data_IF_479711492953
#
_entry.id   IF_479711492953
#
_cell.length_a   1.000
_cell.length_b   1.000
_cell.length_c   1.000
_cell.angle_alpha   90.00
_cell.angle_beta   90.00
_cell.angle_gamma   90.00
#
_symmetry.space_group_name_H-M   'P 1'
#
loop_
_entity.id
_entity.type
_entity.pdbx_description
1 polymer ?
#
# COMPACT_ATOMS: atom_id res chain seq x y z
N UNK A 1 19.40 8.06 15.32
CA UNK A 1 18.19 8.58 15.21
C UNK A 1 17.97 9.46 13.59
N UNK A 2 18.81 9.79 12.99
CA UNK A 2 19.12 10.26 12.00
C UNK A 2 18.72 9.49 10.68
N UNK A 3 19.51 7.88 10.83
CA UNK A 3 19.00 6.61 9.89
C UNK A 3 17.11 5.79 10.13
N UNK A 4 16.71 6.16 10.96
CA UNK A 4 15.29 5.95 11.29
C UNK A 4 14.71 6.91 10.76
N UNK A 5 14.47 8.34 10.60
CA UNK A 5 13.55 9.15 9.93
C UNK A 5 14.26 9.16 8.44
N UNK A 6 15.35 8.76 8.00
CA UNK A 6 15.52 8.50 6.69
C UNK A 6 14.93 7.53 6.09
N UNK A 7 14.40 6.55 6.92
CA UNK A 7 13.23 4.67 5.97
C UNK A 7 12.17 5.77 6.25
N UNK A 8 11.66 6.29 7.57
CA UNK A 8 10.02 6.81 7.43
C UNK A 8 10.16 7.48 6.68
N UNK A 9 10.78 8.55 6.13
CA UNK A 9 10.36 9.49 5.04
C UNK A 9 10.68 8.97 3.51
N UNK A 10 11.58 8.04 3.37
CA UNK A 10 11.74 7.11 2.49
C UNK A 10 10.47 6.52 1.78
N UNK A 11 9.41 6.09 2.77
CA UNK A 11 8.58 4.73 2.99
C UNK A 11 7.36 5.46 2.54
N UNK A 12 7.81 7.24 2.74
CA UNK A 12 6.18 8.25 2.68
C UNK A 12 6.30 9.05 1.50
N UNK A 13 7.46 9.40 0.54
CA UNK A 13 7.67 9.78 -0.60
C UNK A 13 8.31 9.18 -1.48
N UNK A 14 9.62 8.40 -1.49
CA UNK A 14 10.30 7.64 -2.44
C UNK A 14 9.47 6.45 -2.46
N UNK A 15 9.02 5.54 -2.17
CA UNK A 15 8.40 4.57 -2.11
C UNK A 15 7.42 4.30 -2.08
N UNK A 16 6.02 5.30 -2.16
CA UNK A 16 4.72 5.17 -2.18
C UNK A 16 4.06 3.74 -2.97
N UNK A 17 3.59 2.80 -2.18
CA UNK A 17 3.57 1.53 -2.22
C UNK A 17 2.47 1.26 -3.55
N UNK A 18 1.47 1.95 -3.96
CA UNK A 18 0.41 1.58 -5.31
C UNK A 18 0.74 2.31 -6.65
N UNK A 19 1.94 3.40 -6.37
CA UNK A 19 2.11 4.18 -7.48
C UNK A 19 3.44 3.90 -8.33
N UNK A 20 4.43 3.29 -6.97
CA UNK A 20 5.74 3.28 -7.64
C UNK A 20 6.13 1.84 -7.32
N UNK A 21 5.84 1.14 -6.35
CA UNK A 21 6.03 -0.03 -6.56
C UNK A 21 5.26 -1.47 -6.88
N UNK A 22 4.47 -0.60 -6.99
CA UNK A 22 2.92 -1.29 -7.84
C UNK A 22 2.22 -2.38 -6.51
N UNK A 23 2.56 -2.44 -5.21
CA UNK A 23 2.46 -3.40 -4.49
C UNK A 23 1.50 -2.87 -3.71
N UNK A 24 0.66 -4.04 -3.32
CA UNK A 24 -0.53 -3.71 -2.62
C UNK A 24 -1.82 -3.21 -3.32
N UNK A 25 -2.16 -3.76 -4.73
CA UNK A 25 -3.18 -3.87 -5.58
C UNK A 25 -4.01 -4.45 -5.35
N UNK A 26 -3.98 -5.43 -4.93
CA UNK A 26 -5.38 -6.48 -4.51
C UNK A 26 -6.18 -5.87 -3.75
N UNK A 27 -6.16 -5.36 -2.26
CA UNK A 27 -6.56 -4.60 -1.75
C UNK A 27 -7.12 -2.84 -2.03
N UNK A 28 -6.28 -2.32 -2.93
CA UNK A 28 -6.54 -1.22 -3.87
C UNK A 28 -7.42 -0.79 -4.77
N UNK A 29 -7.84 -2.09 -5.36
CA UNK A 29 -8.50 -2.35 -6.07
C UNK A 29 -10.03 -2.88 -5.48
N UNK A 30 -9.75 -3.68 -4.08
CA UNK A 30 -11.27 -4.52 -4.05
C UNK A 30 -11.54 -3.14 -2.99
N UNK A 31 -10.94 -2.19 -2.12
CA UNK A 31 -11.45 -1.32 -1.13
C UNK A 31 -11.76 0.08 -1.32
N UNK A 32 -11.17 0.59 -2.57
CA UNK A 32 -11.40 1.93 -2.63
C UNK A 32 -12.72 2.26 -3.06
N UNK A 33 -13.46 1.86 -2.89
CA UNK A 33 -14.96 1.90 -3.50
C UNK A 33 -15.49 3.48 -3.03
N UNK A 34 -15.03 3.47 -1.32
CA UNK A 34 -15.55 4.69 -1.00
C UNK A 34 -14.29 5.25 -0.20
N UNK A 35 -13.61 6.59 -0.13
CA UNK A 35 -12.83 7.44 0.86
C UNK A 35 -12.79 6.84 1.99
N UNK A 36 -13.73 6.31 2.93
CA UNK A 36 -13.99 6.16 4.58
C UNK A 36 -13.38 4.62 4.25
N UNK A 37 -13.80 3.62 2.93
CA UNK A 37 -13.49 2.01 3.62
C UNK A 37 -12.13 2.00 3.04
N UNK A 38 -11.43 3.00 2.08
CA UNK A 38 -10.13 2.60 2.13
C UNK A 38 -8.96 3.64 2.91
N UNK A 39 -9.90 4.58 3.68
CA UNK A 39 -8.82 4.84 4.77
C UNK A 39 -9.47 4.01 6.02
N UNK A 40 -10.10 3.72 6.36
CA UNK A 40 -10.61 2.48 7.47
C UNK A 40 -9.72 1.48 7.82
N UNK A 41 -9.36 0.57 5.67
CA UNK A 41 -8.59 -0.47 5.77
C UNK A 41 -7.07 -0.02 5.96
N UNK A 42 -7.06 1.15 5.01
CA UNK A 42 -5.50 1.85 5.75
C UNK A 42 -4.86 1.77 6.96
N UNK A 43 -5.76 2.07 8.07
CA UNK A 43 -5.59 2.00 9.19
C UNK A 43 -5.14 0.71 9.93
N UNK A 44 -6.17 -0.06 9.38
CA UNK A 44 -5.88 -1.58 9.81
C UNK A 44 -4.59 -2.27 9.41
N UNK A 45 -4.03 -1.67 8.09
CA UNK A 45 -3.10 -2.42 7.47
C UNK A 45 -1.50 -1.43 7.61
N UNK A 46 -1.97 -0.27 8.63
CA UNK A 46 -0.21 0.02 9.36
C UNK A 46 -0.52 -0.47 10.16
N UNK A 47 -1.37 -0.92 11.22
CA UNK A 47 -1.15 -1.47 12.45
C UNK A 47 -0.79 -2.79 11.98
N UNK A 48 -1.35 -3.74 11.35
CA UNK A 48 -0.74 -5.28 10.61
C UNK A 48 0.55 -5.09 10.28
N UNK A 49 1.01 -4.04 9.50
CA UNK A 49 2.39 -4.34 8.78
C UNK A 49 3.61 -3.64 10.20
N UNK A 50 3.10 -2.92 10.92
CA UNK A 50 3.99 -2.25 11.86
C UNK A 50 4.59 -3.88 12.74
N UNK A 51 3.30 -3.80 13.03
CA UNK A 51 3.65 -5.14 14.06
C UNK A 51 3.90 -6.49 13.54
N UNK A 52 4.04 -6.84 12.39
CA UNK A 52 4.37 -8.07 11.56
C UNK A 52 5.78 -7.80 11.78
N UNK A 53 5.96 -6.40 11.25
CA UNK A 53 8.00 -6.07 11.37
C UNK A 53 8.71 -6.17 12.45
N UNK A 54 7.71 -5.68 13.20
CA UNK A 54 8.19 -6.28 14.95
C UNK A 54 8.68 -7.61 14.99
N UNK A 55 7.68 -8.18 15.10
CA UNK A 55 7.61 -10.01 15.36
C UNK A 55 8.22 -10.51 14.06
N UNK A 56 8.55 -10.07 13.13
CA UNK A 56 9.64 -10.93 12.12
C UNK A 56 10.85 -10.53 12.57
N UNK A 57 11.19 -9.51 12.81
CA UNK A 57 12.37 -8.92 13.32
C UNK A 57 12.95 -9.49 14.36
N UNK A 58 12.28 -9.56 15.45
CA UNK A 58 12.81 -10.25 16.65
C UNK A 58 12.72 -11.78 15.88
N UNK A 59 11.95 -12.37 15.52
CA UNK A 59 12.30 -13.98 15.80
C UNK A 59 12.81 -14.38 14.24
N UNK A 60 13.64 -13.17 13.45
CA UNK A 60 14.15 -13.73 12.29
C UNK A 60 15.60 -14.63 12.76
N UNK A 61 16.28 -14.42 13.75
CA UNK A 61 17.31 -15.49 14.05
C UNK A 61 16.83 -16.83 14.17
N UNK A 62 15.66 -16.91 14.38
CA UNK A 62 15.02 -18.59 14.84
C UNK A 62 14.46 -19.23 14.04
N UNK A 63 14.24 -18.61 12.53
CA UNK A 63 13.30 -18.86 11.30
C UNK A 63 14.43 -19.39 10.47
N UNK A 64 14.69 -20.26 10.03
CA UNK A 64 15.13 -21.47 9.09
C UNK A 64 15.09 -20.77 7.53
N UNK A 65 15.90 -20.49 6.74
CA UNK A 65 15.61 -19.64 5.03
C UNK A 65 14.42 -20.55 4.59
N UNK A 66 14.37 -21.54 4.39
CA UNK A 66 13.08 -22.57 3.85
C UNK A 66 12.17 -22.50 3.80
N UNK A 67 11.41 -22.39 5.77
CA UNK A 67 10.43 -21.87 5.68
C UNK A 67 9.91 -20.54 6.28
N UNK A 68 10.47 -19.50 5.85
CA UNK A 68 10.68 -18.01 6.29
C UNK A 68 9.03 -17.73 5.84
N UNK A 69 9.26 -17.78 4.66
CA UNK A 69 7.21 -17.16 4.26
C UNK A 69 6.27 -17.65 4.66
N UNK A 70 6.50 -18.98 4.87
CA UNK A 70 4.96 -20.08 5.78
C UNK A 70 4.67 -19.02 6.84
N UNK A 71 6.16 -18.96 7.69
CA UNK A 71 6.43 -18.15 9.04
C UNK A 71 5.21 -16.81 9.05
N UNK A 72 6.01 -16.09 8.05
CA UNK A 72 5.87 -14.67 7.74
C UNK A 72 4.19 -15.13 7.80
N UNK A 73 3.67 -15.73 7.05
CA UNK A 73 2.21 -15.89 6.72
C UNK A 73 1.52 -15.81 7.79
N UNK A 74 1.60 -16.88 8.36
CA UNK A 74 1.19 -17.17 9.80
C UNK A 74 1.29 -16.11 10.70
N UNK A 75 2.27 -15.15 11.25
CA UNK A 75 2.12 -14.05 11.82
C UNK A 75 1.68 -12.90 11.45
N UNK A 76 1.28 -12.85 9.54
CA UNK A 76 0.26 -11.40 9.20
C UNK A 76 -1.19 -12.38 9.54
N UNK A 77 -1.47 -13.53 9.70
CA UNK A 77 -2.90 -14.09 9.78
C UNK A 77 -3.41 -13.95 11.07
N UNK A 78 -2.47 -14.26 12.24
CA UNK A 78 -2.48 -14.20 13.49
C UNK A 78 -3.29 -12.89 13.88
N UNK A 79 -1.83 -11.64 13.70
CA UNK A 79 -2.35 -10.35 13.70
C UNK A 79 -3.20 -9.62 13.01
N UNK A 80 -3.85 -10.64 11.99
CA UNK A 80 -5.42 -9.96 11.00
C UNK A 80 -6.19 -10.44 11.80
N UNK A 81 -6.48 -11.35 12.08
CA UNK A 81 -7.59 -12.27 12.92
C UNK A 81 -7.40 -11.60 14.33
N UNK A 82 -7.00 -10.81 14.97
CA UNK A 82 -7.20 -9.87 16.48
C UNK A 82 -6.96 -8.37 15.58
N UNK A 83 -6.82 -8.21 14.76
CA UNK A 83 -7.12 -6.64 14.08
C UNK A 83 -9.23 -7.19 13.85
N UNK A 84 -9.50 -8.14 13.26
CA UNK A 84 -10.69 -8.57 12.97
C UNK A 84 -11.40 -8.45 14.23
N UNK A 85 -10.71 -9.05 15.61
CA UNK A 85 -12.33 -9.39 16.55
C UNK A 85 -11.81 -7.80 17.10
N UNK A 86 -10.90 -7.38 16.90
CA UNK A 86 -11.03 -5.75 17.53
C UNK A 86 -11.93 -4.86 17.11
N UNK A 87 -12.12 -5.04 15.61
CA UNK A 87 -13.00 -4.03 14.62
C UNK A 87 -14.70 -4.52 15.48
N UNK A 88 -14.67 -5.95 15.10
CA UNK A 88 -15.89 -6.27 15.57
C UNK A 88 -16.40 -5.67 16.68
N UNK A 89 -15.47 -5.75 17.86
CA UNK A 89 -15.68 -4.94 19.65
C UNK A 89 -15.92 -3.76 19.01
N UNK A 90 -15.37 -2.78 18.76
CA UNK A 90 -14.99 -1.53 18.22
C UNK A 90 -16.02 -0.68 17.54
N UNK A 91 -16.21 -1.08 16.37
CA UNK A 91 -16.33 -0.66 14.82
C UNK A 91 -17.10 -1.13 14.31
N UNK A 92 -18.29 -2.17 14.64
CA UNK A 92 -18.87 -2.54 13.93
C UNK A 92 -19.70 -2.11 12.88
N UNK A 93 -20.13 -0.94 12.59
CA UNK A 93 -20.35 -0.32 11.11
C UNK A 93 -19.21 -0.99 10.30
N UNK A 94 -18.49 -0.03 10.55
CA UNK A 94 -16.95 -0.43 9.58
C UNK A 94 -16.38 -2.19 9.47
N UNK A 95 -16.86 -2.86 10.53
CA UNK A 95 -17.00 -4.22 10.00
C UNK A 95 -17.76 -4.54 9.20
N UNK A 96 -19.16 -4.70 8.95
CA UNK A 96 -19.85 -5.07 7.93
C UNK A 96 -19.61 -4.67 6.67
N UNK A 97 -19.12 -3.41 6.42
CA UNK A 97 -18.31 -3.10 5.04
C UNK A 97 -17.56 -3.96 4.42
N UNK A 98 -15.94 -3.72 5.43
CA UNK A 98 -14.71 -4.23 5.33
C UNK A 98 -14.57 -5.69 5.96
N UNK A 99 -15.51 -6.35 6.57
CA UNK A 99 -14.72 -7.59 6.82
C UNK A 99 -14.12 -8.97 5.90
N UNK A 100 -15.21 -8.81 4.42
CA UNK A 100 -15.41 -9.66 3.39
C UNK A 100 -13.47 -9.23 3.03
N UNK A 101 -12.87 -8.02 3.74
CA UNK A 101 -11.49 -7.69 2.56
C UNK A 101 -10.60 -7.97 3.82
N UNK A 102 -11.26 -7.76 4.59
CA UNK A 102 -9.96 -8.08 6.17
C UNK A 102 -8.90 -9.49 5.74
N UNK A 103 -9.40 -10.42 5.01
CA UNK A 103 -8.55 -11.85 4.69
C UNK A 103 -7.66 -10.58 4.09
N UNK A 104 -8.00 -10.35 2.76
CA UNK A 104 -6.97 -10.07 1.86
C UNK A 104 -5.54 -9.12 2.48
N UNK A 105 -5.91 -8.40 3.52
CA UNK A 105 -4.44 -7.82 4.62
C UNK A 105 -3.52 -9.04 4.90
N UNK A 106 -3.81 -10.40 5.33
CA UNK A 106 -2.61 -11.25 5.33
C UNK A 106 -2.13 -11.92 3.65
N UNK A 107 -2.20 -11.87 2.48
CA UNK A 107 -1.96 -11.62 1.09
C UNK A 107 -1.66 -11.26 0.90
N UNK A 108 -1.73 -9.60 1.40
CA UNK A 108 -1.05 -8.86 1.36
C UNK A 108 0.21 -8.37 0.44
N UNK A 109 0.73 -8.24 -0.57
CA UNK A 109 2.24 -8.69 -1.19
C UNK A 109 2.99 -7.14 -0.78
N UNK A 110 2.67 -6.37 0.03
CA UNK A 110 3.28 -5.14 0.30
C UNK A 110 3.61 -5.51 1.69
N UNK A 111 2.77 -6.23 2.76
CA UNK A 111 3.26 -7.19 4.12
C UNK A 111 4.43 -8.26 4.02
N UNK A 112 4.02 -9.23 2.55
CA UNK A 112 5.14 -10.17 2.79
C UNK A 112 6.26 -9.77 2.31
N UNK A 113 6.15 -8.50 1.26
CA UNK A 113 7.18 -7.94 0.46
C UNK A 113 8.59 -7.24 1.82
N UNK A 114 8.03 -6.58 2.39
CA UNK A 114 8.62 -5.60 3.27
C UNK A 114 8.83 -6.35 4.67
N UNK A 115 8.50 -7.67 4.60
CA UNK A 115 8.71 -8.54 5.96
C UNK A 115 10.09 -9.16 5.35
N UNK A 116 10.03 -9.93 3.78
CA UNK A 116 10.99 -10.50 3.55
C UNK A 116 12.32 -9.85 2.94
N UNK A 117 11.68 -8.56 2.76
CA UNK A 117 13.05 -7.77 1.91
C UNK A 117 13.59 -6.92 2.96
N UNK A 118 12.87 -6.46 4.08
CA UNK A 118 13.75 -5.77 5.01
C UNK A 118 13.38 -6.16 6.48
N UNK A 119 12.33 -6.04 6.85
CA UNK A 119 12.51 -6.55 8.20
C UNK A 119 13.19 -7.55 8.62
N UNK A 120 13.12 -9.06 7.76
CA UNK A 120 14.13 -10.38 8.08
C UNK A 120 15.53 -9.84 7.65
N UNK A 121 16.28 -8.85 7.63
CA UNK A 121 17.12 -8.60 7.68
C UNK A 121 18.19 -7.33 8.46
N UNK A 122 16.90 -6.00 8.58
CA UNK A 122 17.59 -4.79 9.37
C UNK A 122 16.89 -5.05 10.95
N UNK A 123 17.70 -4.50 11.67
CA UNK A 123 17.57 -4.55 13.64
C UNK A 123 15.96 -3.69 13.17
N UNK A 124 15.39 -4.64 14.75
CA UNK A 124 14.14 -4.24 15.10
C UNK A 124 13.42 -2.78 14.98
N UNK A 125 14.19 -1.56 15.20
CA UNK A 125 14.18 -0.55 15.51
C UNK A 125 14.13 0.31 13.68
N UNK A 126 14.48 0.08 13.26
CA UNK A 126 14.77 0.07 11.56
C UNK A 126 13.56 -0.45 10.72
N UNK A 127 12.95 -1.59 11.38
CA UNK A 127 11.85 -2.72 10.55
C UNK A 127 10.81 -2.21 10.94
N UNK A 128 10.56 -1.55 12.05
CA UNK A 128 9.29 -0.55 13.08
C UNK A 128 9.31 0.34 12.25
N UNK A 129 9.99 1.61 11.85
CA UNK A 129 10.41 2.67 11.22
C UNK A 129 9.65 2.64 9.68
N UNK A 130 10.50 1.55 9.35
CA UNK A 130 9.93 1.18 7.74
C UNK A 130 8.76 1.14 7.41
N UNK A 131 8.00 0.11 8.61
CA UNK A 131 6.28 -0.35 8.52
C UNK A 131 5.58 0.82 8.55
N UNK A 132 5.83 1.71 9.43
CA UNK A 132 4.91 2.74 9.49
C UNK A 132 5.06 3.61 8.69
N UNK A 133 6.05 4.17 8.01
CA UNK A 133 6.20 5.34 6.84
C UNK A 133 5.70 4.33 5.73
N UNK A 134 5.91 2.90 5.18
CA UNK A 134 4.91 2.47 4.27
C UNK A 134 3.72 2.54 4.40
N UNK A 135 3.11 2.03 5.81
CA UNK A 135 1.75 1.58 5.83
C UNK A 135 0.47 3.09 5.96
N UNK A 136 2.12 3.96 6.24
CA UNK A 136 1.19 5.46 5.89
C UNK A 136 1.08 5.81 4.75
N UNK A 137 2.28 5.82 3.98
CA UNK A 137 2.38 5.70 2.48
C UNK A 137 0.90 4.98 1.49
N UNK A 138 0.33 3.80 1.99
CA UNK A 138 -0.17 2.93 1.51
C UNK A 138 -1.63 3.61 1.86
N UNK A 139 -1.72 4.23 2.88
CA UNK A 139 -2.98 5.24 3.65
C UNK A 139 -3.11 6.13 2.85
N UNK A 140 -2.49 7.21 2.78
CA UNK A 140 -2.63 8.19 1.85
C UNK A 140 -2.95 7.84 0.22
N UNK A 141 -2.29 6.73 0.10
CA UNK A 141 -2.21 5.87 -1.33
C UNK A 141 -3.96 5.74 -2.05
N UNK A 142 -4.40 4.70 -0.53
CA UNK A 142 -5.76 4.39 -1.17
C UNK A 142 -6.89 5.25 -0.50
N UNK A 143 -6.55 6.30 0.12
CA UNK A 143 -7.50 7.33 0.32
C UNK A 143 -7.97 8.02 -0.46
N UNK A 144 -6.54 8.71 -1.32
CA UNK A 144 -6.73 9.43 -2.52
C UNK A 144 -7.15 8.79 -3.89
N UNK A 145 -7.01 7.50 -3.99
CA UNK A 145 -7.30 6.45 -5.25
C UNK A 145 -9.02 6.37 -4.97
N UNK A 146 -9.49 6.06 -3.22
CA UNK A 146 -10.81 6.19 -3.09
C UNK A 146 -11.36 7.75 -3.31
N UNK A 147 -11.04 8.69 -2.77
CA UNK A 147 -11.50 10.00 -3.07
C UNK A 147 -12.09 9.65 -4.34
N UNK A 148 -10.72 9.97 -4.98
CA UNK A 148 -11.06 10.00 -7.08
C UNK A 148 -11.97 9.11 -7.89
N UNK A 149 -12.33 8.16 -6.92
CA UNK A 149 -13.26 7.05 -7.46
C UNK A 149 -14.78 7.28 -7.05
N UNK A 150 -14.63 7.96 -5.65
CA UNK A 150 -15.87 8.31 -5.20
C UNK A 150 -16.72 9.45 -5.76
N UNK A 151 -15.37 11.01 -5.97
CA UNK A 151 -15.96 11.87 -6.99
C UNK A 151 -16.74 11.75 -8.28
N UNK A 152 -15.59 10.73 -9.16
CA UNK A 152 -16.27 10.10 -10.46
C UNK A 152 -17.02 9.50 -10.63
N UNK A 153 -17.23 8.19 -9.12
CA UNK A 153 -18.21 7.18 -9.10
C UNK A 153 -19.81 7.69 -8.68
N UNK A 154 -20.13 8.60 -7.85
CA UNK A 154 -21.32 8.79 -7.23
C UNK A 154 -21.23 10.52 -6.61
N UNK A 155 -20.30 11.57 -6.75
CA UNK A 155 -20.10 12.85 -7.17
C UNK A 155 -20.07 13.09 -6.21
N UNK A 156 -19.88 11.96 -4.94
CA UNK A 156 -19.38 12.25 -3.21
C UNK A 156 -18.17 12.61 -2.74
N UNK A 157 -17.68 13.21 -1.90
CA UNK A 157 -16.10 12.73 -1.11
C UNK A 157 -16.72 12.85 0.25
N UNK A 158 -16.31 11.38 0.91
CA UNK A 158 -16.25 11.16 2.63
C UNK A 158 -18.10 11.36 2.14
N UNK A 159 -18.69 10.92 2.15
CA UNK A 159 -20.49 11.33 1.97
C UNK A 159 -20.92 12.29 1.72
N UNK A 160 -20.37 13.58 1.46
CA UNK A 160 -20.69 14.68 1.10
C UNK A 160 -21.11 15.04 -0.24
N UNK A 161 -22.29 15.25 -0.93
CA UNK A 161 -22.60 15.77 -2.01
C UNK A 161 -21.54 17.05 -2.85
N UNK A 162 -21.11 16.66 -3.06
CA UNK A 162 -19.83 18.26 -4.09
C UNK A 162 -20.25 18.42 -5.58
N UNK A 163 -20.98 17.72 -6.47
CA UNK A 163 -20.95 17.80 -7.64
C UNK A 163 -22.56 18.54 -7.94
N UNK A 164 -23.63 17.72 -6.42
CA UNK A 164 -25.08 18.24 -7.12
C UNK A 164 -25.94 16.92 -7.46
N UNK A 165 -27.04 17.34 -7.79
CA UNK A 165 -28.11 16.74 -8.21
C UNK A 165 -28.42 15.99 -9.45
N UNK A 166 -27.84 16.67 -10.19
CA UNK A 166 -27.89 17.01 -11.54
C UNK A 166 -26.57 15.88 -11.91
N UNK A 167 -25.73 15.54 -11.29
CA UNK A 167 -24.68 14.58 -11.49
C UNK A 167 -25.02 13.01 -11.98
N UNK A 168 -25.14 12.41 -13.25
CA UNK A 168 -25.06 10.64 -13.46
C UNK A 168 -24.21 10.41 -12.94
N UNK A 169 -24.47 9.50 -12.18
CA UNK A 169 -23.44 8.68 -11.52
C UNK A 169 -22.62 7.15 -12.21
N UNK A 170 -21.65 7.43 -12.74
CA UNK A 170 -21.19 6.58 -13.42
C UNK A 170 -20.68 4.99 -12.97
N UNK A 171 -21.43 4.15 -12.66
CA UNK A 171 -21.37 2.85 -12.46
C UNK A 171 -20.23 2.45 -12.59
N UNK A 172 -19.76 2.59 -13.76
CA UNK A 172 -18.23 1.96 -14.30
C UNK A 172 -17.42 2.00 -13.42
N UNK A 173 -17.08 3.69 -12.72
CA UNK A 173 -16.20 4.02 -12.23
C UNK A 173 -16.12 3.19 -11.08
N UNK A 174 -17.20 3.00 -10.14
CA UNK A 174 -17.15 2.08 -9.07
C UNK A 174 -16.83 0.68 -8.87
N UNK A 175 -17.08 0.15 -10.25
CA UNK A 175 -16.79 -1.63 -10.57
C UNK A 175 -15.54 -1.45 -10.35
N UNK A 176 -14.73 -2.68 -10.25
CA UNK A 176 -13.93 -3.49 -10.21
C UNK A 176 -12.98 -2.79 -11.42
N UNK A 177 -13.09 -2.88 -12.78
CA UNK A 177 -12.62 -2.53 -13.74
C UNK A 177 -12.30 -0.68 -14.29
N UNK A 178 -13.43 -0.06 -13.48
CA UNK A 178 -12.98 0.91 -13.32
C UNK A 178 -11.58 1.76 -12.03
N UNK A 179 -11.90 0.76 -11.58
CA UNK A 179 -10.30 1.11 -10.23
C UNK A 179 -8.77 0.66 -11.13
N UNK A 180 -9.07 0.17 -12.09
CA UNK A 180 -7.51 -0.11 -13.21
C UNK A 180 -7.38 1.03 -14.29
N UNK A 181 -8.39 1.44 -14.59
CA UNK A 181 -9.10 2.73 -15.57
C UNK A 181 -7.82 3.77 -14.71
N UNK A 182 -9.03 4.47 -13.33
CA UNK A 182 -8.31 5.30 -12.43
C UNK A 182 -6.92 4.91 -12.07
N UNK A 183 -6.35 3.99 -11.79
CA UNK A 183 -4.90 3.56 -11.55
C UNK A 183 -3.89 3.96 -12.34
N UNK A 184 -4.59 3.78 -13.77
CA UNK A 184 -3.83 3.76 -14.78
C UNK A 184 -3.35 5.15 -15.22
N UNK A 185 -4.80 6.54 -15.24
CA UNK A 185 -5.05 7.39 -15.19
C UNK A 185 -3.86 8.03 -14.59
N UNK A 186 -3.69 7.73 -12.88
CA UNK A 186 -3.02 8.41 -12.27
C UNK A 186 -1.53 8.30 -12.37
N UNK A 187 -1.13 7.04 -12.89
CA UNK A 187 0.05 6.36 -12.95
C UNK A 187 0.56 7.10 -14.13
N UNK A 188 0.18 7.23 -15.03
CA UNK A 188 0.44 8.19 -16.30
C UNK A 188 0.10 9.32 -16.64
N UNK A 189 -0.35 10.11 -15.93
CA UNK A 189 -0.40 11.79 -14.90
C UNK A 189 1.01 11.88 -14.32
N UNK A 190 1.46 11.21 -13.48
CA UNK A 190 2.36 11.10 -13.13
C UNK A 190 3.61 11.29 -13.45
N UNK A 191 3.78 9.93 -14.45
CA UNK A 191 4.83 9.96 -15.30
C UNK A 191 5.17 10.71 -16.19
N UNK A 192 3.89 11.82 -16.71
CA UNK A 192 3.73 12.89 -17.62
C UNK A 192 4.54 13.89 -16.86
N UNK A 193 3.95 13.82 -15.58
CA UNK A 193 4.34 15.24 -15.24
C UNK A 193 5.98 15.28 -14.25
N UNK A 194 6.70 13.96 -14.27
CA UNK A 194 7.84 13.65 -14.16
C UNK A 194 8.58 14.29 -15.41
N UNK A 195 8.23 13.75 -16.90
CA UNK A 195 8.77 13.93 -18.02
C UNK A 195 8.99 15.03 -17.94
N UNK A 196 7.56 15.91 -18.03
CA UNK A 196 7.69 17.36 -17.88
C UNK A 196 8.34 18.23 -17.21
N UNK A 197 8.58 17.74 -15.81
CA UNK A 197 10.00 18.78 -15.13
C UNK A 197 11.27 18.26 -15.12
N UNK A 198 11.73 17.10 -15.53
CA UNK A 198 12.74 16.67 -15.95
C UNK A 198 13.07 17.52 -17.54
N UNK A 199 12.30 17.67 -18.80
CA UNK A 199 12.43 18.54 -19.76
C UNK A 199 12.57 19.76 -19.10
N UNK A 200 11.75 20.53 -18.10
CA UNK A 200 12.43 21.58 -17.71
C UNK A 200 13.37 21.75 -17.18
N UNK A 201 14.15 20.77 -16.36
CA UNK A 201 15.36 20.92 -15.72
C UNK A 201 16.76 20.83 -16.65
N UNK A 202 16.41 20.45 -17.54
CA UNK A 202 17.70 19.79 -18.67
C UNK A 202 18.12 18.63 -18.33
N UNK A 203 17.28 18.11 -17.45
CA UNK A 203 18.50 16.67 -17.15
C UNK A 203 17.41 15.43 -18.12
N UNK A 204 18.44 14.19 -18.12
CA UNK A 204 17.99 13.03 -18.86
C UNK A 204 16.92 12.47 -18.54
N UNK A 205 15.93 12.35 -19.29
CA UNK A 205 14.33 11.96 -18.79
C UNK A 205 14.66 10.29 -18.13
N UNK A 206 14.28 10.44 -16.20
CA UNK A 206 14.01 9.43 -16.13
C UNK A 206 13.85 8.42 -16.26
N UNK A 207 14.46 7.45 -17.03
CA UNK A 207 13.69 5.94 -16.97
C UNK A 207 12.73 5.07 -16.04
N UNK A 208 11.75 5.16 -16.90
CA UNK A 208 11.00 4.52 -15.73
C UNK A 208 10.92 3.85 -14.94
N UNK A 209 10.84 4.05 -13.44
CA UNK A 209 11.04 3.28 -12.21
C UNK A 209 10.02 1.75 -12.25
N UNK A 210 9.08 2.24 -13.27
CA UNK A 210 8.14 1.40 -13.20
C UNK A 210 7.98 0.04 -14.33
N UNK A 211 9.17 0.53 -15.24
CA UNK A 211 9.13 -0.72 -16.67
C UNK A 211 10.58 -1.40 -16.69
N UNK A 212 11.44 -1.75 -15.71
CA UNK A 212 12.32 -1.96 -15.47
C UNK A 212 12.96 -3.12 -14.65
N UNK A 213 13.41 -4.17 -14.69
CA UNK A 213 14.21 -4.74 -14.02
C UNK A 213 15.29 -3.87 -13.22
N UNK A 214 15.39 -2.24 -13.35
CA UNK A 214 16.40 -1.82 -13.29
C UNK A 214 16.54 -1.08 -11.24
N UNK A 215 14.49 -1.47 -11.03
CA UNK A 215 14.91 -1.23 -9.68
C UNK A 215 15.61 -2.43 -9.03
N UNK A 216 15.37 -3.61 -9.51
CA UNK A 216 16.27 -4.77 -8.80
C UNK A 216 17.59 -4.64 -8.69
N UNK A 217 17.99 -4.02 -7.98
CA UNK A 217 19.48 -3.95 -7.56
C UNK A 217 19.97 -5.32 -7.31
N UNK A 218 18.98 -6.10 -6.83
CA UNK A 218 19.32 -7.66 -6.66
C UNK A 218 19.43 -8.57 -7.78
N UNK A 219 19.20 -8.28 -8.90
CA UNK A 219 18.79 -9.21 -9.91
C UNK A 219 20.98 -8.28 -10.98
N UNK A 220 21.25 -7.28 -10.70
CA UNK A 220 22.02 -7.03 -11.24
C UNK A 220 23.40 -7.91 -10.47
N UNK A 221 23.19 -8.01 -8.95
CA UNK A 221 24.63 -8.46 -8.44
C UNK A 221 24.92 -9.71 -8.80
N UNK A 222 23.38 -10.57 -9.38
CA UNK A 222 23.77 -12.10 -9.38
C UNK A 222 24.30 -12.71 -10.79
N UNK A 223 24.74 -11.45 -11.93
CA UNK A 223 24.99 -12.09 -13.24
C UNK A 223 26.61 -11.50 -13.23
N UNK A 224 27.62 -11.34 -12.08
CA UNK A 224 28.78 -11.35 -12.34
C UNK A 224 29.32 -12.59 -11.70
N UNK A 225 29.74 -13.50 -12.28
CA UNK A 225 30.20 -14.63 -12.00
C UNK A 225 30.87 -15.16 -13.48
#
# INVERSE_FOLDING_TARGET
MAGMWKEFSKGLWAELPPFRLLLGLCPTLAVTTTAENGFGMGMAVVFVITLSSFLVSLIRKIIPKKVRIACYITIAASLVVSVELLMQAYAYPLYQQLGIFVPLIVVNCLILGRAEAFAGKNPVHMAVADGLGMGIGFTLSLTFLGAVRELFGTGTVFGVEIMGASFEPVKFMVAAPGAFVALGLILAGMNFLSIVQAKRRGEPVPENPSTGCHACRACAAGFKK
#
